data_IF_970103236031
#
_entry.id   IF_970103236031
#
_cell.length_a   1.000
_cell.length_b   1.000
_cell.length_c   1.000
_cell.angle_alpha   90.00
_cell.angle_beta   90.00
_cell.angle_gamma   90.00
#
_symmetry.space_group_name_H-M   'P 1'
#
loop_
_entity.id
_entity.type
_entity.pdbx_description
1 polymer ?
#
# COMPACT_ATOMS: atom_id res chain seq x y z
N UNK A 1 -16.15 23.03 -20.00
CA UNK A 1 -17.25 22.68 -18.83
C UNK A 1 -16.63 21.80 -18.06
N UNK A 2 -16.16 22.53 -17.16
CA UNK A 2 -15.11 21.49 -16.05
C UNK A 2 -15.84 20.96 -15.48
N UNK A 3 -15.56 19.11 -15.09
CA UNK A 3 -16.69 18.45 -14.69
C UNK A 3 -16.28 18.86 -13.35
N UNK A 4 -17.67 18.92 -12.86
CA UNK A 4 -18.29 19.82 -11.61
C UNK A 4 -18.32 18.50 -10.74
N UNK A 5 -17.73 18.44 -9.43
CA UNK A 5 -17.55 17.11 -8.64
C UNK A 5 -19.40 17.61 -7.56
N UNK A 6 -19.19 16.07 -7.34
CA UNK A 6 -21.04 15.55 -6.53
C UNK A 6 -20.51 14.83 -5.50
N UNK A 7 -20.08 15.44 -4.05
CA UNK A 7 -19.73 14.53 -3.11
C UNK A 7 -21.15 13.80 -2.47
N UNK A 8 -21.22 12.97 -2.57
CA UNK A 8 -22.43 12.25 -2.45
C UNK A 8 -22.07 11.09 -0.70
N UNK A 9 -22.67 11.75 0.20
CA UNK A 9 -23.01 10.71 1.02
C UNK A 9 -23.93 9.28 1.03
N UNK A 10 -23.55 8.22 0.81
CA UNK A 10 -23.89 7.31 0.70
C UNK A 10 -25.13 6.53 2.61
N UNK A 11 -25.95 5.99 1.81
CA UNK A 11 -26.96 5.75 2.84
C UNK A 11 -26.40 4.54 3.65
N UNK A 12 -26.98 4.39 4.68
CA UNK A 12 -26.20 3.08 5.33
C UNK A 12 -26.47 1.60 4.94
N UNK A 13 -27.45 1.17 3.66
CA UNK A 13 -27.69 0.49 3.41
C UNK A 13 -26.92 -0.21 1.73
N UNK A 14 -26.42 1.08 1.00
CA UNK A 14 -25.89 1.05 0.07
C UNK A 14 -24.22 0.90 0.48
N UNK A 15 -23.58 1.67 1.71
CA UNK A 15 -22.04 1.50 2.31
C UNK A 15 -21.94 0.09 2.76
N UNK A 16 -23.20 -0.54 3.48
CA UNK A 16 -23.50 -2.20 3.58
C UNK A 16 -23.05 -3.13 2.57
N UNK A 17 -23.92 -2.76 1.60
CA UNK A 17 -23.71 -3.34 0.58
C UNK A 17 -22.56 -3.37 -0.42
N UNK A 18 -21.96 -2.02 -0.38
CA UNK A 18 -20.31 -2.50 -1.31
C UNK A 18 -19.45 -2.67 -0.72
N UNK A 19 -19.29 -2.73 0.78
CA UNK A 19 -18.01 -3.09 1.33
C UNK A 19 -18.81 -5.01 2.35
N UNK A 20 -19.87 -5.44 1.91
CA UNK A 20 -20.23 -6.54 2.81
C UNK A 20 -19.36 -7.64 2.78
N UNK A 21 -18.63 -7.85 1.74
CA UNK A 21 -17.44 -9.00 1.52
C UNK A 21 -16.46 -9.27 2.63
N UNK A 22 -16.07 -7.80 2.81
CA UNK A 22 -14.84 -7.48 3.26
C UNK A 22 -15.24 -6.83 5.31
N UNK A 23 -17.04 -6.47 5.24
CA UNK A 23 -17.07 -6.33 6.46
C UNK A 23 -17.71 -7.46 7.28
N UNK A 24 -18.26 -8.07 6.65
CA UNK A 24 -18.66 -9.71 7.46
C UNK A 24 -17.53 -10.25 7.82
N UNK A 25 -16.18 -10.57 7.53
CA UNK A 25 -14.85 -10.83 7.36
C UNK A 25 -14.49 -10.30 9.14
N UNK A 26 -14.51 -8.92 9.09
CA UNK A 26 -14.16 -8.37 10.21
C UNK A 26 -15.03 -8.59 11.33
N UNK A 27 -16.45 -8.68 11.32
CA UNK A 27 -17.58 -9.00 12.35
C UNK A 27 -17.35 -10.35 12.66
N UNK A 28 -16.82 -11.62 11.76
CA UNK A 28 -16.77 -12.31 12.13
C UNK A 28 -15.47 -13.03 13.36
N UNK A 29 -14.71 -11.91 13.54
CA UNK A 29 -13.60 -11.72 14.15
C UNK A 29 -13.38 -10.91 15.60
N UNK A 30 -15.00 -10.88 15.72
CA UNK A 30 -15.33 -9.63 17.03
C UNK A 30 -14.90 -10.46 18.58
N UNK A 31 -15.06 -11.72 18.86
CA UNK A 31 -14.25 -12.71 19.65
C UNK A 31 -12.83 -12.01 20.23
N UNK A 32 -12.27 -12.45 18.68
CA UNK A 32 -10.92 -12.24 18.83
C UNK A 32 -10.25 -10.43 19.11
N UNK A 33 -11.09 -9.38 18.55
CA UNK A 33 -10.70 -8.39 18.90
C UNK A 33 -10.92 -7.87 20.44
N UNK A 34 -12.34 -8.24 20.95
CA UNK A 34 -12.67 -8.49 22.54
C UNK A 34 -11.49 -9.38 23.38
N UNK A 35 -11.24 -10.33 22.54
CA UNK A 35 -9.78 -10.63 23.27
C UNK A 35 -7.83 -10.12 23.68
N UNK A 36 -8.28 -9.76 22.32
CA UNK A 36 -6.45 -9.11 22.72
C UNK A 36 -7.15 -8.10 23.15
N UNK A 37 -8.40 -6.92 23.12
CA UNK A 37 -8.39 -5.60 24.21
C UNK A 37 -8.52 -6.27 25.43
N UNK A 38 -8.51 -7.01 26.14
CA UNK A 38 -8.82 -7.48 27.21
C UNK A 38 -7.14 -7.65 28.07
N UNK A 39 -6.68 -8.40 27.01
CA UNK A 39 -5.30 -8.81 27.40
C UNK A 39 -4.73 -7.51 27.62
N UNK A 40 -4.56 -6.44 26.13
CA UNK A 40 -3.95 -5.43 26.36
C UNK A 40 -4.40 -4.85 27.61
N UNK A 41 -5.46 -4.21 27.73
CA UNK A 41 -6.02 -3.92 29.24
C UNK A 41 -5.22 -4.35 30.30
N UNK A 42 -5.20 -5.73 30.32
CA UNK A 42 -4.00 -6.48 31.75
C UNK A 42 -2.71 -5.51 31.39
N UNK A 43 -2.09 -6.06 30.06
CA UNK A 43 -0.69 -5.81 30.13
C UNK A 43 -0.56 -4.34 30.14
N UNK A 44 -1.19 -3.12 29.40
CA UNK A 44 -0.69 -2.18 29.45
C UNK A 44 -1.85 -0.97 29.55
N UNK A 45 -2.52 -0.80 30.75
CA UNK A 45 -4.28 -0.01 30.27
C UNK A 45 -3.94 1.36 29.39
N UNK A 46 -2.60 2.10 29.56
CA UNK A 46 -2.45 2.95 29.06
C UNK A 46 -2.65 3.03 27.20
N UNK A 47 -1.64 2.11 27.02
CA UNK A 47 -1.79 1.57 25.42
C UNK A 47 -2.82 1.03 24.97
N UNK A 48 -3.59 0.39 25.96
CA UNK A 48 -5.33 -0.13 25.38
C UNK A 48 -6.45 0.62 25.46
N UNK A 49 -6.56 2.03 25.87
CA UNK A 49 -7.40 3.25 26.04
C UNK A 49 -6.98 3.30 24.36
N UNK A 50 -6.24 3.52 23.59
CA UNK A 50 -5.54 3.83 22.45
C UNK A 50 -6.28 3.11 21.04
N UNK A 51 -6.57 1.98 21.58
CA UNK A 51 -6.88 1.15 20.36
C UNK A 51 -8.68 1.18 20.59
N UNK A 52 -9.42 0.43 19.38
CA UNK A 52 -10.72 0.17 19.65
C UNK A 52 -11.25 -0.86 18.74
N UNK A 53 -12.08 -1.88 18.66
CA UNK A 53 -12.43 -2.64 17.73
C UNK A 53 -12.86 -2.54 16.55
N UNK A 54 -12.49 -2.86 15.41
CA UNK A 54 -12.58 -2.31 13.91
C UNK A 54 -14.05 -2.50 13.48
N UNK A 55 -14.61 -3.71 14.02
CA UNK A 55 -16.27 -3.42 13.31
C UNK A 55 -16.80 -2.10 13.94
N UNK A 56 -16.44 -1.95 15.17
CA UNK A 56 -16.99 -0.46 15.65
C UNK A 56 -16.59 0.71 14.70
N UNK A 57 -15.47 0.74 13.42
CA UNK A 57 -15.05 1.84 13.09
C UNK A 57 -15.94 1.69 11.77
N UNK A 58 -16.48 0.10 11.05
CA UNK A 58 -16.73 0.07 10.27
C UNK A 58 -18.34 0.18 10.28
N UNK A 59 -18.95 0.20 11.38
CA UNK A 59 -20.60 -0.04 11.69
C UNK A 59 -20.96 1.75 11.87
N UNK A 60 -19.60 2.40 11.99
CA UNK A 60 -19.97 3.99 12.31
C UNK A 60 -19.37 4.43 11.01
N UNK A 61 -18.94 4.07 10.15
CA UNK A 61 -18.27 4.66 8.65
C UNK A 61 -19.44 5.56 8.00
N UNK A 62 -18.84 6.36 7.75
CA UNK A 62 -19.96 7.67 6.92
C UNK A 62 -19.24 7.87 5.53
N UNK A 63 -20.12 6.64 4.56
CA UNK A 63 -18.97 6.52 3.43
C UNK A 63 -19.56 7.39 2.04
N UNK A 64 -18.57 8.10 1.76
CA UNK A 64 -18.82 9.11 0.47
C UNK A 64 -18.09 9.05 -0.39
N UNK A 65 -18.82 9.62 -1.57
CA UNK A 65 -18.40 9.17 -3.16
C UNK A 65 -18.51 10.20 -3.88
N UNK A 66 -17.45 10.21 -4.74
CA UNK A 66 -17.43 11.70 -6.24
C UNK A 66 -18.23 11.05 -7.34
N UNK A 67 -18.78 11.67 -7.93
CA UNK A 67 -19.19 11.44 -8.89
C UNK A 67 -19.76 12.89 -9.83
N UNK A 68 -19.83 12.92 -11.50
CA UNK A 68 -20.29 13.67 -11.95
C UNK A 68 -21.66 14.95 -11.78
N UNK A 69 -22.55 13.42 -11.37
CA UNK A 69 -24.06 13.41 -11.30
C UNK A 69 -24.67 12.79 -10.21
N UNK A 70 -25.57 12.86 -9.38
CA UNK A 70 -26.12 12.00 -8.54
C UNK A 70 -26.50 10.77 -9.37
N UNK A 71 -26.26 9.70 -8.90
CA UNK A 71 -26.79 8.26 -9.34
C UNK A 71 -28.41 8.31 -9.40
N UNK A 72 -27.88 7.40 -10.89
CA UNK A 72 -29.36 7.43 -11.74
C UNK A 72 -30.59 6.31 -10.58
N UNK A 73 -30.37 5.42 -10.28
CA UNK A 73 -30.58 4.67 -9.46
C UNK A 73 -30.79 5.26 -8.24
N UNK A 74 -30.12 6.10 -7.60
CA UNK A 74 -30.24 6.47 -6.02
C UNK A 74 -28.99 5.79 -5.12
N UNK A 75 -28.42 5.06 -5.75
CA UNK A 75 -27.28 4.24 -4.99
C UNK A 75 -26.20 3.70 -6.14
N UNK A 76 -24.69 3.96 -5.57
CA UNK A 76 -23.77 3.36 -6.18
C UNK A 76 -23.82 1.90 -6.24
N UNK A 77 -23.21 1.19 -7.51
CA UNK A 77 -23.01 -0.21 -7.25
C UNK A 77 -22.04 -0.84 -7.22
N UNK A 78 -21.11 -0.02 -7.67
CA UNK A 78 -19.47 -0.27 -7.25
C UNK A 78 -18.39 1.10 -7.13
N UNK A 79 -17.15 1.04 -6.84
CA UNK A 79 -16.13 2.31 -7.20
C UNK A 79 -14.72 2.06 -7.47
N UNK A 80 -14.61 2.91 -7.86
CA UNK A 80 -12.98 2.85 -7.99
C UNK A 80 -12.06 3.67 -6.66
N UNK A 81 -11.16 3.55 -6.01
CA UNK A 81 -10.30 3.92 -5.23
C UNK A 81 -8.93 4.91 -5.93
N UNK A 82 -8.94 5.56 -5.70
CA UNK A 82 -7.86 6.58 -6.55
C UNK A 82 -6.70 6.87 -5.28
N UNK A 83 -5.54 6.37 -5.35
CA UNK A 83 -4.35 6.08 -5.09
C UNK A 83 -3.54 7.11 -4.87
N UNK A 84 -3.12 8.16 -4.13
CA UNK A 84 -2.11 9.09 -4.78
C UNK A 84 -1.39 9.90 -3.57
N UNK A 85 -0.44 11.05 -4.21
CA UNK A 85 0.19 12.00 -3.44
C UNK A 85 -0.63 13.22 -3.53
N UNK A 86 -0.70 13.35 -2.20
CA UNK A 86 -1.46 14.80 -1.72
C UNK A 86 -0.24 15.85 -2.29
N UNK A 87 -1.20 17.05 -3.19
CA UNK A 87 -0.25 18.14 -3.15
C UNK A 87 -0.01 19.09 -2.01
N UNK A 88 1.21 18.92 -1.55
CA UNK A 88 1.87 20.12 -0.91
C UNK A 88 2.89 20.86 -1.44
N UNK A 89 2.07 22.20 -1.88
CA UNK A 89 2.82 22.78 -2.59
C UNK A 89 4.43 23.63 -2.94
N UNK A 90 4.73 23.24 -1.26
CA UNK A 90 6.43 23.89 -1.25
C UNK A 90 7.39 22.53 -1.23
N UNK A 91 6.68 21.59 -1.53
CA UNK A 91 8.05 20.38 -1.27
C UNK A 91 8.00 19.17 -3.01
N UNK A 92 6.98 19.82 -4.16
CA UNK A 92 6.88 18.37 -4.85
C UNK A 92 7.08 19.03 -6.21
N UNK A 93 7.85 19.02 -7.25
CA UNK A 93 7.41 19.36 -8.84
C UNK A 93 6.60 18.31 -9.48
N UNK A 94 4.85 18.78 -9.83
CA UNK A 94 3.99 18.22 -10.40
C UNK A 94 4.83 17.91 -11.87
N UNK A 95 4.39 16.81 -12.91
CA UNK A 95 5.05 17.03 -14.03
C UNK A 95 4.06 18.49 -14.83
N UNK A 96 4.73 18.78 -15.65
CA UNK A 96 4.36 19.93 -17.04
C UNK A 96 2.87 19.57 -16.97
N UNK A 97 2.58 18.54 -17.45
CA UNK A 97 1.17 17.99 -18.25
C UNK A 97 0.31 17.79 -16.51
N UNK A 98 0.58 17.74 -15.52
CA UNK A 98 -0.18 18.02 -14.33
C UNK A 98 -0.68 19.26 -14.46
N UNK A 99 -1.25 20.19 -15.52
CA UNK A 99 -1.53 21.53 -15.32
C UNK A 99 -3.01 21.53 -16.23
N UNK A 100 -4.29 22.36 -15.77
CA UNK A 100 -4.62 22.34 -14.72
C UNK A 100 -4.80 21.65 -13.43
N UNK A 101 -5.15 22.10 -12.65
CA UNK A 101 -5.76 21.24 -11.54
C UNK A 101 -7.28 21.09 -11.89
N UNK A 102 -7.96 19.64 -11.50
CA UNK A 102 -9.35 19.47 -11.93
C UNK A 102 -9.64 20.71 -10.63
N UNK A 103 -10.83 21.43 -10.87
CA UNK A 103 -11.43 22.36 -9.92
C UNK A 103 -12.42 20.99 -8.96
N UNK A 104 -12.29 21.29 -7.74
CA UNK A 104 -12.29 20.60 -6.35
C UNK A 104 -11.83 19.39 -6.61
N UNK A 105 -11.45 18.59 -7.12
CA UNK A 105 -10.34 17.11 -7.24
C UNK A 105 -9.31 16.93 -6.83
N UNK A 106 -8.65 18.16 -6.33
CA UNK A 106 -7.22 17.94 -6.43
C UNK A 106 -6.27 17.63 -6.86
N UNK A 107 -6.86 16.91 -7.85
CA UNK A 107 -5.44 16.23 -8.88
C UNK A 107 -5.77 17.40 -10.31
N UNK A 108 -5.13 16.70 -10.99
CA UNK A 108 -4.81 17.50 -12.50
C UNK A 108 -6.05 17.11 -13.36
N UNK A 109 -6.85 18.23 -13.94
CA UNK A 109 -7.37 17.48 -14.78
C UNK A 109 -7.35 16.18 -15.69
N UNK A 110 -6.28 16.05 -16.42
CA UNK A 110 -6.12 14.67 -17.53
C UNK A 110 -6.87 13.31 -16.46
N UNK A 111 -5.88 13.43 -15.35
CA UNK A 111 -5.99 12.35 -14.57
C UNK A 111 -7.37 12.23 -13.66
N UNK A 112 -8.33 13.53 -13.91
CA UNK A 112 -9.75 13.33 -13.71
C UNK A 112 -10.50 12.60 -14.50
N UNK A 113 -10.01 12.94 -15.62
CA UNK A 113 -10.81 12.32 -16.90
C UNK A 113 -10.44 11.21 -17.20
N UNK A 114 -9.08 10.48 -17.14
CA UNK A 114 -8.31 9.20 -17.07
C UNK A 114 -9.61 8.41 -15.92
N UNK A 115 -9.41 8.73 -14.85
CA UNK A 115 -10.30 7.99 -14.17
C UNK A 115 -11.51 8.01 -14.14
N UNK A 116 -12.34 9.08 -14.62
CA UNK A 116 -13.62 8.47 -14.96
C UNK A 116 -14.02 8.04 -16.46
N UNK A 117 -12.90 8.15 -17.19
CA UNK A 117 -13.10 6.98 -18.28
C UNK A 117 -12.97 5.59 -17.76
N UNK A 118 -12.70 5.37 -17.04
CA UNK A 118 -12.56 3.97 -16.15
C UNK A 118 -13.18 3.11 -15.30
N UNK A 119 -14.76 3.99 -15.19
CA UNK A 119 -15.97 3.48 -14.86
C UNK A 119 -16.77 3.27 -15.61
N UNK A 120 -17.19 2.05 -15.04
CA UNK A 120 -17.70 0.77 -16.46
C UNK A 120 -19.34 1.08 -16.30
N UNK A 121 -20.35 1.77 -15.51
CA UNK A 121 -21.27 2.94 -15.65
C UNK A 121 -21.22 4.06 -15.44
N UNK A 122 -22.93 4.86 -15.25
CA UNK A 122 -23.07 5.71 -14.38
C UNK A 122 -22.94 6.28 -12.75
N UNK A 123 -23.65 4.88 -12.38
CA UNK A 123 -23.22 4.36 -10.91
C UNK A 123 -22.40 4.38 -10.35
N UNK A 124 -21.51 4.08 -10.85
CA UNK A 124 -20.05 3.72 -10.40
C UNK A 124 -19.25 5.23 -9.93
N UNK A 125 -19.20 4.53 -8.69
CA UNK A 125 -18.39 6.07 -7.66
C UNK A 125 -16.96 6.05 -7.69
N UNK A 126 -16.49 7.21 -7.17
CA UNK A 126 -14.94 7.20 -6.77
C UNK A 126 -15.00 7.80 -5.99
N UNK A 127 -13.72 6.83 -5.06
CA UNK A 127 -13.22 7.01 -3.96
C UNK A 127 -11.76 7.96 -3.65
N UNK A 128 -11.63 8.84 -3.21
CA UNK A 128 -10.60 9.39 -3.17
C UNK A 128 -10.10 10.12 -1.92
N UNK A 129 -9.33 9.89 -0.69
CA UNK A 129 -9.06 9.68 0.72
C UNK A 129 -10.07 11.01 1.29
N UNK A 130 -8.36 12.52 0.49
CA UNK A 130 -8.73 13.53 0.89
C UNK A 130 -10.11 14.26 0.97
N UNK A 131 -11.15 13.89 0.21
CA UNK A 131 -12.47 14.10 -0.40
C UNK A 131 -13.47 13.80 -0.03
N UNK A 132 -13.37 12.46 0.09
CA UNK A 132 -14.32 11.52 0.77
C UNK A 132 -14.53 11.21 2.23
N UNK A 133 -13.20 11.60 2.77
CA UNK A 133 -12.58 11.57 4.13
C UNK A 133 -13.24 13.58 4.73
N UNK A 134 -14.05 13.69 5.93
CA UNK A 134 -14.26 14.96 6.47
C UNK A 134 -12.68 15.31 6.89
N UNK A 135 -11.97 16.10 6.48
CA UNK A 135 -10.73 16.24 6.79
C UNK A 135 -10.91 17.31 7.90
N UNK A 136 -11.65 17.50 8.42
CA UNK A 136 -11.84 18.80 9.74
C UNK A 136 -12.87 17.74 10.63
N UNK A 137 -13.01 16.90 10.86
CA UNK A 137 -13.88 15.68 11.69
C UNK A 137 -12.46 14.54 12.01
N UNK A 138 -12.01 14.81 13.55
CA UNK A 138 -10.92 13.57 13.54
C UNK A 138 -11.34 12.43 14.02
N UNK A 139 -13.00 12.08 14.41
CA UNK A 139 -13.55 11.26 14.38
C UNK A 139 -14.25 10.50 13.41
N UNK A 140 -14.25 11.17 12.07
CA UNK A 140 -14.65 10.64 10.80
C UNK A 140 -12.78 10.30 10.12
N UNK A 141 -12.09 10.84 10.55
CA UNK A 141 -11.09 10.59 10.21
C UNK A 141 -10.69 8.63 10.61
N UNK A 142 -10.45 8.82 12.16
CA UNK A 142 -9.82 7.90 12.57
C UNK A 142 -10.72 6.57 12.09
N UNK A 143 -11.82 6.87 11.92
CA UNK A 143 -12.83 6.01 11.81
C UNK A 143 -12.46 5.70 10.14
N UNK A 144 -12.49 6.56 9.47
CA UNK A 144 -11.90 6.04 8.14
C UNK A 144 -10.38 5.06 7.56
N UNK A 145 -9.80 5.53 8.68
CA UNK A 145 -8.32 5.13 8.94
C UNK A 145 -8.28 3.65 9.25
N UNK A 146 -9.07 3.54 10.16
CA UNK A 146 -9.17 2.49 10.37
C UNK A 146 -10.31 0.72 9.77
N UNK A 147 -10.67 1.72 8.85
CA UNK A 147 -11.47 1.17 7.50
C UNK A 147 -11.01 1.07 6.54
N UNK A 148 -9.64 1.47 6.46
CA UNK A 148 -9.03 1.94 5.17
C UNK A 148 -8.57 0.67 4.67
N UNK A 149 -8.58 -0.53 4.96
CA UNK A 149 -7.99 -1.31 4.17
C UNK A 149 -9.99 -2.07 3.83
N UNK A 150 -10.76 -2.19 4.33
CA UNK A 150 -12.01 -2.68 3.83
C UNK A 150 -12.51 -1.66 2.70
N UNK A 151 -12.09 -0.84 2.75
CA UNK A 151 -12.71 0.08 1.50
C UNK A 151 -12.05 -0.17 0.14
N UNK A 152 -10.51 0.12 0.14
CA UNK A 152 -9.25 -0.52 -0.80
C UNK A 152 -9.91 -1.66 -0.92
N UNK A 153 -9.65 -2.56 -0.24
CA UNK A 153 -10.18 -4.58 -0.84
C UNK A 153 -11.79 -4.01 -1.32
N UNK A 154 -13.05 -3.42 -1.07
CA UNK A 154 -14.00 -3.21 -1.29
C UNK A 154 -14.05 -2.79 -2.87
N UNK A 155 -13.01 -1.82 -3.04
CA UNK A 155 -13.00 -1.27 -4.44
C UNK A 155 -12.93 -1.84 -5.83
N UNK A 156 -13.53 -1.81 -6.83
CA UNK A 156 -13.36 -2.62 -8.21
C UNK A 156 -12.34 -2.75 -8.32
N UNK A 157 -11.73 -1.28 -8.44
CA UNK A 157 -10.01 -1.45 -8.96
C UNK A 157 -9.46 -0.14 -8.13
N UNK A 158 -8.14 -0.33 -8.03
CA UNK A 158 -7.30 0.85 -7.28
C UNK A 158 -6.82 1.45 -8.81
N UNK A 159 -7.09 2.59 -8.93
CA UNK A 159 -6.04 3.67 -9.65
C UNK A 159 -4.95 4.20 -9.16
N UNK A 160 -3.84 4.26 -9.34
CA UNK A 160 -3.08 4.64 -8.40
C UNK A 160 -2.29 6.05 -9.39
N UNK A 161 -2.49 7.22 -9.19
CA UNK A 161 -1.84 8.40 -9.64
C UNK A 161 -0.06 8.90 -9.68
N UNK A 162 0.31 9.10 -10.55
CA UNK A 162 1.78 9.21 -10.72
C UNK A 162 2.08 10.96 -11.14
N UNK A 163 1.51 11.76 -10.38
CA UNK A 163 1.06 12.88 -11.00
C UNK A 163 2.96 13.80 -11.41
N UNK A 164 3.97 13.19 -10.57
CA UNK A 164 5.39 14.02 -10.95
C UNK A 164 5.96 12.99 -12.37
N UNK A 165 5.18 12.05 -12.63
CA UNK A 165 5.64 11.51 -13.87
C UNK A 165 5.22 11.79 -15.27
N UNK A 166 6.30 12.53 -16.00
CA UNK A 166 6.01 12.37 -17.38
C UNK A 166 7.09 12.00 -18.37
N UNK A 167 6.90 11.08 -19.06
CA UNK A 167 7.53 10.32 -20.00
C UNK A 167 7.88 11.36 -21.08
N UNK A 168 9.56 11.00 -21.56
CA UNK A 168 9.90 11.42 -22.69
C UNK A 168 9.47 10.58 -23.82
N UNK A 169 9.43 11.50 -25.34
CA UNK A 169 9.18 10.31 -26.23
C UNK A 169 9.83 8.90 -26.37
N UNK A 170 11.48 8.40 -26.08
CA UNK A 170 11.84 7.28 -26.04
C UNK A 170 11.70 6.70 -24.93
N UNK A 171 10.96 7.13 -23.78
CA UNK A 171 10.48 5.99 -22.68
C UNK A 171 9.06 6.15 -22.90
N UNK A 172 8.55 6.75 -23.58
CA UNK A 172 7.00 6.34 -23.55
C UNK A 172 7.10 4.90 -24.84
N UNK A 173 7.91 5.40 -26.04
CA UNK A 173 7.90 4.40 -27.18
C UNK A 173 8.00 3.11 -26.64
N UNK A 174 9.25 3.21 -25.54
CA UNK A 174 9.58 1.74 -25.10
C UNK A 174 8.42 1.42 -23.96
N UNK A 175 7.70 2.27 -23.52
CA UNK A 175 7.14 1.54 -22.06
C UNK A 175 5.61 1.06 -22.71
N UNK A 176 5.70 1.71 -24.47
CA UNK A 176 4.18 0.94 -25.30
C UNK A 176 4.65 -0.48 -25.62
N UNK A 177 5.87 -0.53 -25.95
CA UNK A 177 6.23 -1.99 -26.75
C UNK A 177 6.45 -2.64 -25.65
N UNK A 178 6.83 -2.26 -24.38
CA UNK A 178 6.96 -3.77 -23.35
C UNK A 178 5.78 -4.09 -23.15
N UNK A 179 4.90 -3.37 -22.89
CA UNK A 179 3.49 -3.31 -22.41
C UNK A 179 2.63 -4.22 -23.52
N UNK A 180 2.84 -3.98 -24.42
CA UNK A 180 2.13 -5.12 -25.85
C UNK A 180 3.07 -6.24 -25.47
N UNK A 181 4.32 -6.41 -25.37
CA UNK A 181 4.82 -7.61 -25.34
C UNK A 181 4.54 -8.39 -23.97
N UNK A 182 4.14 -7.57 -22.69
CA UNK A 182 3.50 -8.40 -21.64
C UNK A 182 1.89 -8.35 -22.12
N UNK A 183 1.22 -7.85 -23.08
CA UNK A 183 -0.14 -8.39 -23.31
C UNK A 183 -0.29 -9.12 -23.77
N UNK A 184 1.08 -9.78 -24.64
CA UNK A 184 1.27 -11.01 -25.75
C UNK A 184 1.18 -12.20 -24.56
N UNK A 185 2.40 -11.73 -23.69
CA UNK A 185 2.87 -12.63 -23.08
C UNK A 185 1.75 -13.89 -22.37
N UNK A 186 1.02 -12.66 -21.53
CA UNK A 186 -0.60 -13.22 -21.15
C UNK A 186 -1.39 -13.85 -21.49
N UNK A 187 -1.74 -13.53 -22.95
CA UNK A 187 -2.70 -13.82 -24.12
C UNK A 187 -2.01 -15.27 -24.27
N UNK A 188 -0.60 -15.47 -24.64
CA UNK A 188 0.07 -16.93 -25.08
C UNK A 188 -0.10 -17.62 -23.55
N UNK A 189 -0.18 -17.43 -22.64
CA UNK A 189 -0.05 -18.28 -21.39
C UNK A 189 -1.42 -18.92 -21.17
N UNK A 190 -2.38 -17.45 -21.47
CA UNK A 190 -3.80 -17.96 -21.44
C UNK A 190 -4.52 -19.13 -22.56
N UNK A 191 -3.84 -18.84 -23.88
CA UNK A 191 -4.35 -19.83 -25.31
C UNK A 191 -3.72 -20.65 -24.75
N UNK A 192 -2.36 -21.13 -24.50
CA UNK A 192 -2.08 -22.59 -24.18
C UNK A 192 -2.35 -23.14 -22.64
N UNK A 193 -3.12 -22.60 -22.07
CA UNK A 193 -3.19 -23.20 -20.92
C UNK A 193 -2.23 -23.40 -20.20
N UNK A 194 -1.15 -22.97 -19.93
CA UNK A 194 0.72 -22.78 -19.35
C UNK A 194 0.02 -22.71 -17.56
N UNK A 195 0.73 -23.76 -17.11
CA UNK A 195 0.40 -23.78 -15.79
C UNK A 195 2.04 -24.02 -14.85
N UNK A 196 1.95 -24.12 -13.68
CA UNK A 196 3.18 -24.31 -12.65
C UNK A 196 4.37 -24.09 -13.04
N UNK A 197 5.41 -24.92 -13.55
CA UNK A 197 6.90 -24.62 -14.01
C UNK A 197 6.93 -24.68 -15.65
N UNK A 198 6.31 -24.98 -16.57
CA UNK A 198 5.96 -24.62 -17.91
C UNK A 198 5.72 -22.74 -18.15
N UNK A 199 4.61 -22.88 -17.22
CA UNK A 199 4.24 -21.01 -17.38
C UNK A 199 5.63 -20.29 -16.41
N UNK A 200 6.25 -21.19 -15.88
CA UNK A 200 7.16 -20.07 -15.25
C UNK A 200 8.50 -19.87 -15.97
N UNK A 201 8.71 -21.13 -17.28
CA UNK A 201 9.61 -21.22 -17.68
C UNK A 201 9.46 -20.33 -19.29
N UNK A 202 8.16 -20.54 -19.55
CA UNK A 202 7.68 -19.21 -20.38
C UNK A 202 8.10 -18.11 -20.17
N UNK A 203 7.16 -17.76 -19.20
CA UNK A 203 7.58 -16.32 -18.55
C UNK A 203 8.91 -16.03 -18.59
N UNK A 204 9.97 -16.75 -18.02
CA UNK A 204 11.36 -16.02 -17.73
C UNK A 204 11.55 -15.95 -19.16
N UNK A 205 11.37 -16.44 -20.41
CA UNK A 205 12.21 -16.73 -21.47
C UNK A 205 11.49 -15.42 -22.59
N UNK A 206 10.10 -14.85 -22.03
CA UNK A 206 9.63 -13.98 -22.72
C UNK A 206 10.18 -13.08 -23.49
N UNK A 207 10.38 -12.24 -22.61
CA UNK A 207 11.12 -10.99 -22.98
C UNK A 207 12.44 -11.14 -23.13
N UNK A 208 13.80 -12.01 -23.07
CA UNK A 208 14.64 -12.33 -23.79
C UNK A 208 14.46 -12.32 -25.31
N UNK A 209 13.33 -13.62 -25.47
CA UNK A 209 13.51 -13.63 -27.23
C UNK A 209 12.71 -12.25 -27.53
N UNK A 210 11.80 -11.91 -27.07
CA UNK A 210 11.14 -10.56 -27.73
C UNK A 210 12.48 -9.53 -28.35
N UNK A 211 12.88 -8.94 -27.04
CA UNK A 211 14.18 -8.34 -27.47
C UNK A 211 14.98 -8.50 -27.84
N UNK A 212 15.57 -9.97 -28.50
CA UNK A 212 16.31 -10.45 -29.18
C UNK A 212 15.71 -10.31 -30.96
N UNK A 213 14.18 -10.31 -31.08
CA UNK A 213 13.55 -9.29 -32.30
C UNK A 213 14.07 -7.78 -32.38
N UNK A 214 13.89 -7.36 -31.29
CA UNK A 214 14.25 -5.90 -31.34
C UNK A 214 16.08 -5.67 -31.69
N UNK A 215 16.80 -6.18 -31.12
CA UNK A 215 17.96 -6.16 -31.65
C UNK A 215 18.15 -6.59 -33.23
N UNK A 216 17.55 -7.58 -33.75
CA UNK A 216 17.56 -8.16 -35.14
C UNK A 216 17.18 -6.93 -36.12
N UNK A 217 15.54 -6.18 -35.50
CA UNK A 217 15.55 -5.42 -36.25
C UNK A 217 15.74 -3.64 -35.98
N UNK A 218 17.25 -4.05 -35.12
CA UNK A 218 18.21 -2.43 -34.90
C UNK A 218 16.83 -1.70 -33.69
N UNK A 219 16.32 -2.12 -32.74
CA UNK A 219 15.72 -0.85 -32.58
C UNK A 219 16.24 -1.21 -30.91
N UNK A 220 17.69 -0.72 -30.72
CA UNK A 220 18.08 -0.62 -29.87
C UNK A 220 17.59 0.71 -28.67
N UNK A 221 17.17 1.51 -29.03
CA UNK A 221 16.28 2.13 -28.97
C UNK A 221 15.60 2.28 -27.77
N UNK A 222 14.81 1.48 -27.84
CA UNK A 222 13.35 0.77 -27.49
C UNK A 222 13.75 -0.09 -26.03
N UNK A 223 14.92 -0.54 -26.22
CA UNK A 223 15.42 -1.32 -25.25
C UNK A 223 16.36 -0.29 -24.10
N UNK A 224 16.77 0.50 -24.88
CA UNK A 224 17.65 1.83 -23.65
C UNK A 224 16.50 2.46 -23.06
N UNK A 225 15.37 2.66 -23.84
CA UNK A 225 14.01 3.80 -23.48
C UNK A 225 13.05 2.39 -22.15
N UNK A 226 13.66 1.40 -22.17
CA UNK A 226 12.40 0.75 -21.08
C UNK A 226 13.67 0.28 -19.75
N UNK A 227 14.64 0.84 -19.65
CA UNK A 227 15.38 0.61 -18.30
C UNK A 227 15.05 2.45 -18.05
N UNK A 228 15.38 3.36 -18.87
CA UNK A 228 14.77 4.70 -18.51
C UNK A 228 13.52 4.91 -18.12
N UNK A 229 12.76 4.41 -18.49
CA UNK A 229 11.26 4.42 -18.39
C UNK A 229 10.74 3.13 -16.97
N UNK A 230 11.37 2.49 -16.65
CA UNK A 230 11.06 1.80 -15.44
C UNK A 230 11.64 2.14 -14.21
N UNK A 231 12.56 3.10 -14.43
CA UNK A 231 13.51 3.90 -13.64
C UNK A 231 12.80 4.84 -12.97
N UNK A 232 12.24 5.55 -14.27
CA UNK A 232 11.55 7.21 -13.93
C UNK A 232 10.00 6.78 -13.56
N UNK A 233 9.47 5.50 -13.75
CA UNK A 233 8.58 5.60 -13.26
C UNK A 233 8.24 4.97 -11.27
N UNK A 234 9.27 3.63 -11.50
CA UNK A 234 9.84 3.44 -10.22
C UNK A 234 10.14 4.42 -9.24
N UNK A 235 10.66 5.42 -9.56
CA UNK A 235 10.74 6.39 -8.91
C UNK A 235 10.15 7.64 -8.53
N UNK A 236 8.81 7.47 -8.61
CA UNK A 236 7.64 8.80 -8.25
C UNK A 236 7.82 8.33 -6.78
N UNK A 237 7.18 9.90 -6.55
CA UNK A 237 6.89 9.38 -5.01
C UNK A 237 5.97 8.73 -4.31
N UNK A 238 5.04 7.54 -5.04
CA UNK A 238 4.13 7.51 -4.73
C UNK A 238 4.86 6.03 -3.88
N UNK A 239 5.90 5.55 -4.37
CA UNK A 239 6.91 4.33 -4.12
C UNK A 239 7.27 4.75 -2.47
N UNK A 240 7.37 6.24 -1.92
CA UNK A 240 8.26 6.39 -0.65
C UNK A 240 6.94 6.67 0.41
N UNK A 241 5.56 6.32 -0.05
CA UNK A 241 4.78 6.32 0.91
C UNK A 241 4.24 5.84 1.81
N UNK A 242 3.94 5.50 3.28
CA UNK A 242 3.36 4.43 3.99
C UNK A 242 2.03 4.07 3.37
N UNK A 243 1.50 5.06 3.23
CA UNK A 243 -0.16 4.57 2.69
C UNK A 243 -0.17 4.15 1.53
N UNK A 244 0.74 5.05 0.21
CA UNK A 244 0.71 4.26 -0.88
C UNK A 244 1.31 2.52 -0.91
N UNK A 245 2.21 2.32 0.26
CA UNK A 245 2.33 0.58 0.37
C UNK A 245 0.84 -0.22 1.05
N UNK A 246 0.08 0.61 1.81
CA UNK A 246 -1.33 -0.35 2.45
C UNK A 246 -2.07 -0.12 1.33
N UNK A 247 -1.88 0.80 0.50
CA UNK A 247 -2.95 0.66 -0.65
C UNK A 247 -2.66 -0.50 -1.72
N UNK A 248 -1.53 -1.16 -2.09
CA UNK A 248 -0.65 -1.73 -2.60
C UNK A 248 -1.22 -3.25 -1.99
N UNK A 249 -0.56 -3.52 -0.40
CA UNK A 249 -0.50 -4.32 0.18
C UNK A 249 -2.35 -4.90 0.06
N UNK A 250 -3.37 -4.31 0.22
CA UNK A 250 -4.39 -4.57 0.58
C UNK A 250 -4.70 -4.76 -1.24
N UNK A 251 -4.41 -4.64 -1.93
CA UNK A 251 -5.20 -5.01 -3.54
C UNK A 251 -5.23 -6.08 -4.00
N UNK A 252 -5.94 -6.08 -4.70
CA UNK A 252 -6.21 -7.59 -5.53
C UNK A 252 -5.25 -7.89 -6.41
N UNK A 253 -3.66 -8.34 -6.13
CA UNK A 253 -2.76 -8.75 -7.17
C UNK A 253 -2.21 -9.67 -7.69
N UNK A 254 -3.34 -10.72 -7.28
CA UNK A 254 -3.06 -12.38 -7.60
C UNK A 254 -3.80 -12.70 -8.54
N UNK A 255 -4.68 -12.78 -8.58
CA UNK A 255 -6.17 -12.84 -9.94
C UNK A 255 -5.92 -12.90 -10.79
N UNK A 256 -5.27 -13.75 -11.65
CA UNK A 256 -5.35 -13.46 -13.60
C UNK A 256 -6.84 -13.03 -13.97
N UNK A 257 -7.84 -14.12 -13.41
CA UNK A 257 -9.12 -13.99 -14.01
C UNK A 257 -9.92 -12.61 -14.04
N UNK A 258 -9.50 -11.78 -12.80
CA UNK A 258 -9.88 -10.62 -12.64
C UNK A 258 -8.89 -9.47 -12.89
N UNK A 259 -8.59 -9.27 -14.09
CA UNK A 259 -7.70 -8.32 -15.09
C UNK A 259 -8.46 -7.11 -14.22
N UNK A 260 -9.89 -6.63 -14.45
CA UNK A 260 -10.44 -5.73 -13.77
C UNK A 260 -10.13 -4.96 -12.42
N UNK A 261 -9.76 -6.23 -11.56
CA UNK A 261 -9.64 -5.68 -10.39
C UNK A 261 -7.62 -5.35 -10.00
N UNK A 262 -6.98 -5.42 -10.94
CA UNK A 262 -5.59 -5.41 -11.11
C UNK A 262 -5.36 -3.92 -11.04
N UNK A 263 -4.36 -3.28 -9.70
CA UNK A 263 -3.78 -1.46 -9.67
C UNK A 263 -3.74 -1.50 -11.17
N UNK A 264 -3.68 0.00 -11.38
CA UNK A 264 -3.56 0.25 -12.84
C UNK A 264 -2.75 1.81 -12.35
N UNK A 265 -1.26 1.78 -12.73
CA UNK A 265 -0.38 3.08 -12.85
C UNK A 265 -0.87 3.99 -13.98
N UNK A 266 -1.29 5.50 -13.52
CA UNK A 266 -1.82 6.11 -14.54
C UNK A 266 -0.04 7.16 -14.41
N UNK A 267 0.15 7.65 -15.70
CA UNK A 267 1.31 8.71 -15.39
C UNK A 267 1.24 9.79 -16.82
N UNK A 268 2.14 10.76 -17.24
CA UNK A 268 1.86 11.50 -18.07
C UNK A 268 2.49 10.96 -19.55
N UNK A 269 2.17 11.16 -20.50
CA UNK A 269 3.25 10.73 -21.68
C UNK A 269 3.66 11.90 -22.45
N UNK A 270 4.69 12.01 -23.33
CA UNK A 270 5.23 13.47 -23.79
C UNK A 270 4.79 14.06 -24.43
N UNK A 271 3.41 14.05 -24.75
CA UNK A 271 2.44 14.84 -25.37
C UNK A 271 1.49 15.18 -24.14
N UNK A 272 1.64 14.71 -22.94
CA UNK A 272 0.85 15.13 -21.91
C UNK A 272 -0.80 14.30 -22.02
N UNK A 273 -0.59 13.41 -22.70
CA UNK A 273 -2.02 12.49 -22.49
C UNK A 273 -1.75 11.16 -21.52
N UNK A 274 -2.95 11.16 -20.89
CA UNK A 274 -2.71 10.06 -19.69
C UNK A 274 -2.55 8.35 -19.74
N UNK A 275 -1.45 8.28 -19.75
CA UNK A 275 -0.96 6.46 -19.89
C UNK A 275 -1.32 5.50 -18.86
N UNK A 276 -1.92 4.50 -18.97
CA UNK A 276 -2.06 3.42 -17.88
C UNK A 276 -1.44 2.44 -18.52
N UNK A 277 -1.14 1.84 -17.09
CA UNK A 277 -0.11 0.70 -17.14
C UNK A 277 -0.76 -0.28 -15.73
N UNK A 278 -0.69 -1.70 -16.45
CA UNK A 278 -0.86 -2.89 -15.09
C UNK A 278 0.13 -2.55 -14.10
N UNK A 279 -0.05 -2.78 -12.78
CA UNK A 279 0.75 -3.03 -11.78
C UNK A 279 1.76 -4.24 -11.91
N UNK A 280 1.02 -5.00 -12.60
CA UNK A 280 2.13 -6.25 -12.96
C UNK A 280 2.93 -6.56 -13.30
N UNK A 281 2.86 -5.90 -15.05
CA UNK A 281 3.43 -5.19 -16.07
C UNK A 281 4.89 -4.52 -15.16
N UNK A 282 4.46 -3.17 -14.83
CA UNK A 282 5.89 -3.09 -13.86
C UNK A 282 6.49 -3.70 -13.13
N UNK A 283 5.68 -4.77 -12.20
CA UNK A 283 6.55 -5.16 -11.61
C UNK A 283 7.41 -6.36 -12.05
N UNK A 284 6.92 -7.24 -13.29
CA UNK A 284 7.43 -8.24 -13.85
C UNK A 284 9.01 -7.23 -14.90
N UNK A 285 8.40 -6.31 -15.61
CA UNK A 285 9.39 -5.24 -16.00
C UNK A 285 10.80 -4.98 -15.41
N UNK A 286 10.21 -4.19 -13.72
CA UNK A 286 11.54 -3.80 -13.32
C UNK A 286 12.24 -5.21 -13.05
N UNK A 287 11.68 -6.55 -12.21
CA UNK A 287 12.23 -7.75 -11.88
C UNK A 287 13.58 -7.65 -13.53
N UNK A 288 12.85 -7.98 -14.73
CA UNK A 288 13.32 -8.74 -15.84
C UNK A 288 14.93 -7.88 -16.02
N UNK A 289 14.53 -6.21 -15.87
CA UNK A 289 15.72 -5.51 -15.84
C UNK A 289 16.55 -5.21 -15.12
N UNK A 290 16.23 -5.85 -13.66
CA UNK A 290 17.25 -5.29 -12.97
C UNK A 290 18.60 -6.30 -12.82
N UNK A 291 17.78 -8.03 -13.64
CA UNK A 291 18.90 -8.58 -13.68
C UNK A 291 19.86 -8.11 -14.69
N UNK A 292 19.47 -7.54 -15.94
CA UNK A 292 20.63 -6.58 -16.38
C UNK A 292 21.28 -6.33 -15.57
N UNK A 293 21.20 -5.45 -14.78
CA UNK A 293 22.63 -4.59 -13.56
C UNK A 293 23.10 -5.85 -12.60
N UNK A 294 24.70 -5.29 -12.18
CA UNK A 294 25.64 -6.50 -11.75
C UNK A 294 24.78 -6.66 -10.27
N UNK A 295 25.23 -8.17 -9.94
CA UNK A 295 25.15 -8.24 -9.18
C UNK A 295 25.19 -7.67 -8.04
N UNK A 296 24.94 -7.10 -6.43
CA UNK A 296 25.38 -6.40 -5.23
C UNK A 296 25.23 -7.63 -4.20
N UNK A 297 26.48 -7.96 -3.85
CA UNK A 297 26.02 -9.13 -2.21
C UNK A 297 26.01 -7.89 -1.69
N UNK A 298 24.41 -7.79 -0.45
CA UNK A 298 24.29 -6.87 0.35
C UNK A 298 23.61 -8.16 1.37
N UNK A 299 24.84 -7.80 2.56
CA UNK A 299 23.76 -8.93 3.84
C UNK A 299 23.64 -7.68 4.90
N UNK A 300 22.71 -8.04 5.91
CA UNK A 300 22.73 -7.72 7.06
C UNK A 300 22.50 -6.09 7.09
N UNK A 301 22.76 -5.30 7.86
CA UNK A 301 22.81 -3.66 7.70
C UNK A 301 22.93 -3.20 6.35
N UNK A 302 23.75 -3.56 5.35
CA UNK A 302 23.53 -2.89 4.45
C UNK A 302 23.26 -3.30 3.24
N UNK A 303 22.30 -4.02 3.36
CA UNK A 303 20.88 -4.61 2.74
C UNK A 303 19.72 -3.73 2.97
N UNK A 304 19.43 -3.90 4.39
CA UNK A 304 18.70 -2.80 5.05
C UNK A 304 18.62 -1.21 4.91
N UNK A 305 20.13 -0.94 5.00
CA UNK A 305 20.16 0.49 4.34
C UNK A 305 19.98 1.05 2.81
N UNK A 306 20.60 -0.01 2.31
CA UNK A 306 19.97 -0.23 0.26
C UNK A 306 18.45 -0.07 0.07
N UNK A 307 17.95 -0.98 1.10
CA UNK A 307 15.98 -1.20 1.25
C UNK A 307 15.07 -0.43 1.51
N UNK A 308 15.89 0.71 2.51
CA UNK A 308 15.19 1.95 3.11
C UNK A 308 15.97 2.93 2.37
N UNK A 309 17.23 3.26 1.39
CA UNK A 309 17.66 4.04 0.92
C UNK A 309 16.09 5.17 0.31
N UNK A 310 15.80 6.58 0.79
CA UNK A 310 15.04 7.10 0.45
C UNK A 310 15.39 7.56 -0.93
N UNK A 311 16.23 7.49 -1.52
CA UNK A 311 16.85 8.26 -3.12
C UNK A 311 17.69 6.49 -3.33
N UNK A 312 16.56 5.76 -3.72
CA UNK A 312 17.23 4.46 -4.47
C UNK A 312 17.58 5.20 -5.81
N UNK A 313 18.65 4.68 -6.26
CA UNK A 313 19.28 4.64 -7.72
C UNK A 313 19.51 3.38 -8.61
N UNK A 314 19.87 2.50 -8.13
CA UNK A 314 19.61 1.35 -9.13
C UNK A 314 18.28 0.83 -9.25
N UNK A 315 18.14 0.39 -10.31
CA UNK A 315 16.96 -0.98 -10.70
C UNK A 315 16.33 -2.02 -9.75
N UNK A 316 17.94 -2.00 -9.47
CA UNK A 316 17.36 -3.43 -8.50
C UNK A 316 17.14 -2.66 -7.28
N UNK A 317 17.41 -1.69 -6.60
CA UNK A 317 16.80 -1.23 -5.38
C UNK A 317 15.68 -0.62 -5.84
N UNK A 318 15.02 -0.27 -6.50
CA UNK A 318 14.13 0.18 -7.28
C UNK A 318 12.80 -1.12 -6.82
N UNK A 319 13.37 -1.84 -7.99
CA UNK A 319 12.59 -3.14 -7.76
C UNK A 319 12.14 -3.94 -6.24
N UNK A 320 13.36 -3.98 -5.65
CA UNK A 320 13.23 -4.32 -3.91
C UNK A 320 11.46 -3.54 -3.56
N UNK A 321 11.99 -2.25 -4.01
CA UNK A 321 10.90 -1.04 -3.03
C UNK A 321 9.48 -1.89 -3.64
N UNK A 322 9.30 -1.92 -5.10
CA UNK A 322 8.01 -2.21 -5.68
C UNK A 322 7.42 -3.66 -5.12
N UNK A 323 8.54 -4.54 -4.53
CA UNK A 323 8.03 -6.37 -4.01
C UNK A 323 7.86 -5.83 -2.88
N UNK A 324 8.21 -5.13 -1.66
CA UNK A 324 7.34 -4.48 -0.94
C UNK A 324 6.11 -4.40 -0.81
N UNK A 325 5.61 -3.70 -1.58
CA UNK A 325 4.08 -3.39 -1.81
C UNK A 325 3.50 -4.50 -2.15
N UNK A 326 3.86 -5.22 -2.53
CA UNK A 326 3.10 -6.99 -3.00
C UNK A 326 2.38 -7.00 -1.67
N UNK A 327 1.12 -8.19 -1.47
CA UNK A 327 1.12 -8.47 -0.29
C UNK A 327 1.79 -9.46 0.40
N UNK A 328 2.14 -9.20 1.51
CA UNK A 328 2.95 -10.52 2.04
C UNK A 328 2.38 -11.20 2.26
N UNK A 329 2.89 -12.61 2.17
CA UNK A 329 2.48 -13.87 2.62
C UNK A 329 1.37 -14.26 3.85
N UNK A 330 0.56 -14.88 3.59
CA UNK A 330 -0.30 -14.69 4.74
C UNK A 330 0.10 -15.56 5.86
N UNK A 331 1.72 -15.76 6.47
CA UNK A 331 2.39 -16.67 6.89
C UNK A 331 2.99 -15.65 7.77
N UNK A 332 3.31 -14.34 7.53
CA UNK A 332 4.28 -13.46 7.88
C UNK A 332 3.72 -12.65 9.47
N UNK A 333 5.04 -12.60 10.03
CA UNK A 333 4.04 -11.71 11.43
C UNK A 333 3.99 -10.44 11.36
N UNK A 334 3.13 -10.02 12.15
CA UNK A 334 2.17 -8.85 12.05
C UNK A 334 3.11 -7.84 12.51
N UNK A 335 4.35 -8.36 12.85
CA UNK A 335 5.57 -7.28 13.34
C UNK A 335 6.42 -7.03 12.06
N UNK A 336 6.64 -8.03 10.80
CA UNK A 336 7.05 -7.88 9.56
C UNK A 336 6.39 -6.73 8.74
N UNK A 337 5.33 -6.77 9.29
CA UNK A 337 4.23 -5.78 8.40
C UNK A 337 4.70 -4.85 9.11
N UNK A 338 4.82 -4.09 9.90
CA UNK A 338 4.86 -3.24 10.49
C UNK A 338 6.68 -2.87 10.16
N UNK A 339 7.62 -3.26 10.62
CA UNK A 339 9.47 -2.86 10.19
C UNK A 339 9.14 -2.90 8.61
N UNK A 340 8.65 -3.55 7.47
CA UNK A 340 8.43 -3.34 6.29
C UNK A 340 7.62 -2.13 5.96
N UNK A 341 7.19 -1.68 6.84
CA UNK A 341 6.17 0.25 6.61
C UNK A 341 6.84 0.68 7.30
N UNK A 342 7.41 1.15 8.07
CA UNK A 342 8.71 1.98 9.05
C UNK A 342 9.75 2.83 8.24
N UNK A 343 10.23 2.10 7.34
CA UNK A 343 11.01 2.55 6.60
C UNK A 343 10.40 3.40 5.12
N UNK A 344 9.13 3.76 5.11
CA UNK A 344 8.06 4.62 4.22
C UNK A 344 8.02 5.53 4.71
N UNK A 345 8.44 6.68 3.80
CA UNK A 345 7.41 8.06 4.60
C UNK A 345 6.51 8.27 5.27
N UNK A 346 5.96 8.54 6.25
CA UNK A 346 5.00 8.87 7.05
C UNK A 346 4.84 10.17 7.80
N UNK A 347 3.74 11.08 7.70
CA UNK A 347 3.90 12.58 8.31
C UNK A 347 3.64 12.47 9.72
N UNK A 348 2.45 11.36 9.92
CA UNK A 348 1.52 11.16 11.51
C UNK A 348 2.52 9.69 11.45
N UNK A 349 3.30 9.71 12.52
CA UNK A 349 3.24 8.15 13.14
C UNK A 349 2.63 6.98 13.47
N UNK A 350 1.02 7.85 14.37
CA UNK A 350 0.23 6.89 14.42
C UNK A 350 -0.33 6.24 13.30
N UNK A 351 -0.40 6.80 12.31
CA UNK A 351 -0.89 5.78 10.87
C UNK A 351 -0.05 4.85 10.16
N UNK A 352 1.45 4.69 10.90
CA UNK A 352 2.20 3.62 10.94
C UNK A 352 1.62 2.42 11.38
N UNK A 353 0.86 2.24 12.64
CA UNK A 353 -0.15 1.58 13.48
C UNK A 353 -0.91 1.01 12.86
N UNK A 354 -2.17 1.99 12.25
CA UNK A 354 -2.97 1.66 11.76
C UNK A 354 -3.05 0.72 10.10
N UNK A 355 -1.71 1.34 9.64
CA UNK A 355 -1.09 0.73 8.52
C UNK A 355 -0.81 -1.00 8.65
N UNK A 356 -0.28 -0.83 9.73
CA UNK A 356 0.26 -2.11 10.24
C UNK A 356 -0.77 -2.79 10.73
N UNK A 357 -1.89 -2.67 11.68
CA UNK A 357 -2.75 -3.15 11.88
C UNK A 357 -4.28 -3.56 10.28
N UNK A 358 -4.05 -3.08 9.45
CA UNK A 358 -4.73 -3.22 8.13
C UNK A 358 -4.20 -4.26 7.28
N UNK A 359 -2.73 -3.83 7.23
CA UNK A 359 -1.96 -5.20 6.44
C UNK A 359 -2.16 -6.00 6.78
N UNK A 360 -1.66 -6.29 8.50
CA UNK A 360 -1.90 -7.87 9.08
C UNK A 360 -3.43 -8.05 9.20
N UNK A 361 -4.34 -7.40 9.37
CA UNK A 361 -5.82 -7.56 9.53
C UNK A 361 -5.21 -8.27 10.69
N UNK A 362 -5.61 -7.11 12.00
CA UNK A 362 -5.92 -7.42 12.84
C UNK A 362 -7.05 -6.97 13.25
N UNK A 363 -7.89 -7.47 14.20
CA UNK A 363 -9.08 -6.86 13.98
C UNK A 363 -9.73 -6.01 15.22
N UNK A 364 -8.14 -4.71 14.74
CA UNK A 364 -9.12 -3.44 15.80
C UNK A 364 -8.80 -1.93 15.01
N UNK A 365 -8.71 -0.93 15.22
CA UNK A 365 -8.36 0.27 14.46
C UNK A 365 -7.52 0.96 16.12
N UNK A 366 -6.63 1.98 15.34
CA UNK A 366 -5.56 2.83 16.53
C UNK A 366 -6.23 4.49 16.41
N UNK A 367 -6.69 5.27 17.53
CA UNK A 367 -6.66 6.19 17.47
C UNK A 367 -6.03 7.03 18.69
N UNK A 368 -4.97 6.32 18.91
CA UNK A 368 -4.02 7.24 19.96
C UNK A 368 -3.31 8.02 19.04
N UNK A 369 -2.09 8.94 19.50
CA UNK A 369 -0.95 10.01 18.92
C UNK A 369 0.38 9.72 19.31
N UNK A 370 0.97 9.60 18.36
CA UNK A 370 2.21 8.98 18.10
C UNK A 370 3.20 10.08 17.31
N UNK A 371 4.63 10.98 18.21
CA UNK A 371 5.20 11.46 17.70
C UNK A 371 6.38 10.60 17.27
N UNK A 372 6.87 9.96 17.71
CA UNK A 372 7.86 8.93 17.46
C UNK A 372 8.01 7.53 16.52
N UNK A 373 8.78 7.01 16.13
CA UNK A 373 8.98 5.63 15.05
C UNK A 373 9.69 4.75 16.51
N UNK A 374 10.01 4.72 17.61
CA UNK A 374 10.91 4.43 18.59
C UNK A 374 9.37 3.83 19.38
N UNK A 375 8.21 4.96 19.50
CA UNK A 375 6.81 4.44 20.05
C UNK A 375 6.13 3.90 19.60
N UNK A 376 6.21 4.03 17.69
CA UNK A 376 5.17 3.28 17.00
C UNK A 376 5.68 1.70 17.37
N UNK A 377 7.11 1.19 17.56
CA UNK A 377 8.01 -0.04 17.36
C UNK A 377 7.14 -0.35 19.29
N UNK A 378 7.03 0.46 20.12
CA UNK A 378 7.08 -0.18 20.99
C UNK A 378 5.31 -0.48 21.12
N UNK A 379 4.83 0.38 20.83
CA UNK A 379 3.43 0.29 21.30
C UNK A 379 2.58 -1.01 20.47
N UNK A 380 2.76 -1.28 19.23
CA UNK A 380 2.70 -2.56 18.36
C UNK A 380 3.25 -3.58 18.91
N UNK A 381 4.54 -3.60 19.52
CA UNK A 381 5.14 -4.60 20.49
C UNK A 381 4.20 -5.04 21.93
N UNK A 382 3.84 -3.94 22.21
CA UNK A 382 2.97 -4.79 23.25
C UNK A 382 1.44 -5.56 22.91
N UNK A 383 1.09 -4.50 21.70
CA UNK A 383 -0.35 -5.26 20.86
C UNK A 383 -0.07 -6.59 20.56
N UNK A 384 1.11 -7.13 20.31
CA UNK A 384 1.58 -8.10 19.45
C UNK A 384 1.50 -9.04 20.41
N UNK A 385 2.53 -9.14 22.16
CA UNK A 385 2.45 -9.77 22.80
C UNK A 385 0.62 -9.75 23.29
N UNK A 386 -0.36 -8.73 23.79
CA UNK A 386 -1.03 -9.12 24.05
C UNK A 386 -2.18 -9.96 22.98
N UNK A 387 -2.00 -10.11 21.85
CA UNK A 387 -2.17 -10.49 21.10
C UNK A 387 -1.82 -11.93 20.79
N UNK A 388 -0.53 -12.59 21.09
CA UNK A 388 -0.23 -14.30 21.68
C UNK A 388 1.29 -14.24 20.85
N UNK A 389 1.47 -12.95 19.53
CA UNK A 389 2.10 -13.05 18.88
C UNK A 389 3.93 -12.68 19.72
N UNK A 390 4.75 -13.48 19.76
CA UNK A 390 6.02 -13.60 21.08
C UNK A 390 7.44 -13.01 20.06
N UNK A 391 7.18 -12.96 18.47
CA UNK A 391 8.19 -12.59 18.11
C UNK A 391 9.03 -10.93 18.59
N UNK A 392 8.05 -9.97 18.65
CA UNK A 392 9.05 -9.00 19.41
C UNK A 392 9.89 -9.39 20.23
N UNK A 393 9.75 -10.49 21.51
CA UNK A 393 10.99 -10.53 22.61
C UNK A 393 12.52 -11.11 21.42
N UNK A 394 12.08 -11.99 20.60
CA UNK A 394 13.21 -12.47 19.59
C UNK A 394 13.88 -11.66 18.88
N UNK A 395 13.38 -10.61 18.39
CA UNK A 395 13.66 -10.04 17.54
C UNK A 395 15.34 -8.69 18.41
N UNK A 396 16.06 -9.49 16.95
CA UNK A 396 17.61 -8.72 17.11
C UNK A 396 17.80 -7.20 16.51
N UNK A 397 18.30 -6.12 17.16
CA UNK A 397 18.46 -4.92 17.20
C UNK A 397 19.21 -4.26 17.88
N UNK A 398 19.27 -2.30 17.54
CA UNK A 398 18.93 -1.44 18.74
C UNK A 398 18.52 -1.23 19.45
N UNK A 399 18.58 -1.17 20.50
CA UNK A 399 17.44 -0.88 21.97
C UNK A 399 16.96 0.28 21.43
N UNK A 400 16.06 0.52 21.61
CA UNK A 400 15.09 1.60 21.60
C UNK A 400 15.20 3.04 22.44
N UNK A 401 15.19 3.97 22.25
CA UNK A 401 15.83 5.24 23.12
C UNK A 401 14.59 5.90 23.33
N UNK A 402 13.56 5.81 24.16
CA UNK A 402 12.53 6.62 24.53
C UNK A 402 12.38 7.43 25.21
N UNK A 403 11.96 8.81 24.94
CA UNK A 403 11.56 9.91 25.44
C UNK A 403 10.15 9.96 26.29
N UNK A 404 9.95 10.35 27.51
CA UNK A 404 8.47 10.32 28.15
C UNK A 404 8.39 11.80 27.66
N UNK A 405 6.54 12.22 28.23
CA UNK A 405 6.34 13.39 28.34
C UNK A 405 7.64 14.50 29.19
N UNK A 406 8.11 13.82 30.07
CA UNK A 406 8.83 15.03 31.01
C UNK A 406 10.32 14.79 30.40
N UNK A 407 10.70 14.29 29.79
CA UNK A 407 12.18 14.37 29.03
C UNK A 407 12.81 13.18 29.64
N UNK A 408 12.21 12.74 30.39
CA UNK A 408 12.95 11.43 30.57
C UNK A 408 13.63 10.16 29.93
N UNK A 409 14.24 10.15 29.74
CA UNK A 409 15.21 8.98 28.44
C UNK A 409 15.03 7.82 29.52
N UNK A 410 14.58 6.68 28.50
CA UNK A 410 14.73 5.13 28.82
C UNK A 410 15.58 4.50 27.63
N UNK A 411 15.84 3.55 28.03
CA UNK A 411 16.38 2.19 27.48
C UNK A 411 15.22 1.25 27.11
N UNK A 412 14.54 0.81 26.03
CA UNK A 412 13.53 0.10 25.90
C UNK A 412 14.15 -1.28 25.96
N UNK A 413 13.80 -2.46 26.27
CA UNK A 413 13.69 -3.96 26.71
C UNK A 413 13.61 -4.11 24.95
N UNK A 414 13.03 -3.66 24.12
CA UNK A 414 12.77 -3.91 22.82
C UNK A 414 13.85 -3.18 21.94
N UNK A 415 13.52 -3.80 20.88
CA UNK A 415 14.77 -3.67 19.86
C UNK A 415 14.29 -3.32 18.38
N UNK A 416 14.89 -2.26 18.18
CA UNK A 416 15.13 -1.95 16.67
C UNK A 416 15.29 -3.03 15.30
N UNK A 417 14.64 -3.59 14.71
CA UNK A 417 15.01 -4.78 14.06
C UNK A 417 16.06 -4.42 12.91
N UNK A 418 17.04 -5.06 12.78
CA UNK A 418 18.62 -4.96 11.71
C UNK A 418 18.04 -5.73 10.44
N UNK A 419 17.28 -6.65 10.61
CA UNK A 419 16.71 -7.73 9.27
C UNK A 419 15.26 -7.82 8.98
N UNK A 420 14.74 -7.72 9.11
CA UNK A 420 12.88 -7.70 9.63
C UNK A 420 13.10 -8.02 11.01
N UNK A 421 11.36 -8.93 11.17
CA UNK A 421 11.35 -10.03 11.70
C UNK A 421 11.31 -11.23 11.67
N UNK A 422 11.37 -11.87 12.25
CA UNK A 422 11.00 -13.79 11.51
C UNK A 422 9.76 -13.75 10.81
N UNK A 423 9.89 -15.10 9.52
CA UNK A 423 8.77 -15.29 8.87
C UNK A 423 8.03 -16.18 9.73
N UNK A 424 8.26 -17.05 10.52
CA UNK A 424 7.39 -17.59 11.33
C UNK A 424 6.81 -16.88 12.54
N UNK A 425 5.44 -17.42 12.90
CA UNK A 425 4.66 -16.69 14.00
C UNK A 425 5.47 -18.19 15.51
N UNK A 426 6.17 -18.03 16.32
CA UNK A 426 6.57 -18.56 17.24
C UNK A 426 5.49 -18.76 18.36
N UNK A 427 4.75 -19.57 18.45
CA UNK A 427 3.82 -20.16 19.31
C UNK A 427 4.47 -20.32 20.51
N UNK A 428 4.23 -19.96 21.57
CA UNK A 428 5.04 -20.46 23.09
C UNK A 428 4.06 -20.14 23.89
N UNK A 429 3.72 -20.91 24.55
CA UNK A 429 3.16 -20.81 26.02
C UNK A 429 3.37 -19.98 27.00
N UNK A 430 3.54 -19.45 26.78
CA UNK A 430 4.61 -17.86 27.85
C UNK A 430 3.71 -16.64 27.77
N UNK A 431 2.68 -16.99 26.69
CA UNK A 431 1.59 -16.14 27.18
C UNK A 431 1.00 -15.24 28.09
N UNK A 432 0.99 -16.86 29.16
CA UNK A 432 0.24 -16.34 29.96
C UNK A 432 0.84 -15.83 31.69
N UNK A 433 2.14 -16.13 31.19
CA UNK A 433 3.36 -15.80 32.25
C UNK A 433 3.41 -14.33 32.24
N UNK A 434 3.21 -13.59 31.23
CA UNK A 434 3.76 -11.88 31.21
C UNK A 434 2.32 -11.49 31.83
N UNK A 435 2.84 -10.84 32.66
CA UNK A 435 1.92 -9.95 33.91
C UNK A 435 1.92 -8.63 33.44
N UNK A 436 2.28 -7.95 33.37
CA UNK A 436 3.05 -6.57 33.15
C UNK A 436 3.91 -6.27 31.54
N UNK A 437 4.03 -5.33 30.86
CA UNK A 437 4.57 -4.97 30.20
C UNK A 437 5.00 -3.08 30.28
N UNK A 438 6.14 -2.83 30.52
CA UNK A 438 6.45 -1.20 30.91
C UNK A 438 7.43 -1.14 29.45
N UNK A 439 8.19 0.18 29.10
CA UNK A 439 8.87 0.37 28.69
C UNK A 439 9.86 0.00 29.31
N UNK A 440 10.76 0.10 30.01
CA UNK A 440 12.12 -0.87 30.52
C UNK A 440 12.06 -1.79 30.80
N UNK A 441 10.66 -2.58 31.43
CA UNK A 441 11.27 -3.99 31.58
C UNK A 441 9.53 -5.28 31.74
N UNK A 442 9.33 -6.19 31.27
CA UNK A 442 8.47 -7.20 30.91
C UNK A 442 8.57 -7.87 32.46
N UNK A 443 7.58 -7.70 33.26
CA UNK A 443 7.08 -8.82 34.44
C UNK A 443 6.70 -10.11 33.76
N UNK A 444 7.06 -11.20 34.46
CA UNK A 444 6.75 -12.81 34.66
C UNK A 444 6.08 -13.41 35.59
N UNK A 445 5.17 -14.11 36.01
CA UNK A 445 4.85 -14.56 36.95
C UNK A 445 5.95 -15.83 37.32
#
# INVERSE_FOLDING_TARGET
SGIGQVLNTLSEANSKALLSEHSNLTHSRRDEAAAILSRLQELNPTIASQFGAKQDAISSLVLRMLSTQEPASGSFSSFIAVSYCWHYAEHWPLAPAATPIAPGWEISQPMVDAVMGLRVNADEGVWLDKLCINQNDETDKILHIGAMDTVYRSARRIVILLEDIQLDREEETAALAYSAMYADMVKQVKEQELEGQAKADFIFQFLPREEAKYREERRDDVLAGGKAFAKKLLAARWFSRAWCAHESRVAHHHRIKDSERIPLFLCYGHDGSVLSFEFRFMFFLAMHLSDSEPEVNLVGTAYMDALNDPNPTSLRQLWWRIQRLLPDNAQVSAMQHLVSIVSFGCFNKGDLISIALNTAQIPLFFRGDVEFEDDVLWIFSVLMLAAGDVVPLVLHGVKLRMVDADGKKTISWMSRPFQGALDDSLPIAAQNTITSVTREYIELD
#
